data_IF_460381934062
#
_entry.id   IF_460381934062
#
_cell.length_a   1.000
_cell.length_b   1.000
_cell.length_c   1.000
_cell.angle_alpha   90.00
_cell.angle_beta   90.00
_cell.angle_gamma   90.00
#
_symmetry.space_group_name_H-M   'P 1'
#
loop_
_entity.id
_entity.type
_entity.pdbx_description
1 polymer ?
#
# COMPACT_ATOMS: atom_id res chain seq x y z
N UNK A 1 -4.71 -0.70 -23.22
CA UNK A 1 -3.25 -1.16 -22.69
C UNK A 1 -2.70 -2.23 -22.93
N UNK A 2 -3.00 -2.78 -24.31
CA UNK A 2 -2.56 -3.99 -24.76
C UNK A 2 -1.73 -3.47 -25.90
N UNK A 3 -1.91 -2.14 -26.89
CA UNK A 3 -1.23 -1.68 -27.95
C UNK A 3 0.07 -0.58 -27.17
N UNK A 4 -0.16 -0.45 -26.01
CA UNK A 4 1.13 0.35 -25.66
C UNK A 4 2.43 -0.56 -25.06
N UNK A 5 2.41 -1.62 -24.63
CA UNK A 5 3.00 -2.58 -24.16
C UNK A 5 3.65 -3.03 -25.31
N UNK A 6 3.11 -3.44 -26.59
CA UNK A 6 3.76 -3.85 -27.59
C UNK A 6 4.42 -2.83 -28.32
N UNK A 7 3.95 -1.76 -28.08
CA UNK A 7 5.19 -0.73 -28.94
C UNK A 7 6.68 -0.64 -27.76
N UNK A 8 6.38 -0.72 -26.38
CA UNK A 8 7.47 -0.27 -25.44
C UNK A 8 8.52 -1.83 -25.48
N UNK A 9 7.68 -2.81 -25.93
CA UNK A 9 9.05 -4.40 -25.91
C UNK A 9 9.59 -4.09 -27.23
N UNK A 10 8.31 -3.82 -28.39
CA UNK A 10 9.84 -3.18 -29.74
C UNK A 10 10.81 -2.57 -29.54
N UNK A 11 10.53 -1.28 -28.66
CA UNK A 11 11.52 -0.36 -28.54
C UNK A 11 12.86 -1.47 -27.51
N UNK A 12 12.48 -1.73 -26.60
CA UNK A 12 13.23 -2.73 -25.88
C UNK A 12 13.92 -3.66 -26.82
N UNK A 13 13.53 -4.48 -27.16
CA UNK A 13 14.11 -5.21 -28.37
C UNK A 13 15.13 -4.91 -29.34
N UNK A 14 14.90 -3.14 -29.60
CA UNK A 14 15.34 -2.19 -31.19
C UNK A 14 16.47 -1.89 -29.97
N UNK A 15 16.39 -1.22 -29.31
CA UNK A 15 17.29 -0.71 -28.34
C UNK A 15 18.66 -1.98 -27.65
N UNK A 16 18.13 -3.04 -27.38
CA UNK A 16 19.06 -4.05 -26.91
C UNK A 16 19.69 -4.50 -27.79
N UNK A 17 19.42 -4.64 -29.28
CA UNK A 17 20.00 -5.26 -29.86
C UNK A 17 21.14 -3.94 -30.75
N UNK A 18 20.32 -2.93 -31.15
CA UNK A 18 21.44 -1.47 -31.54
C UNK A 18 22.39 -1.47 -30.13
N UNK A 19 22.22 -1.74 -28.82
CA UNK A 19 23.43 -1.76 -27.79
C UNK A 19 24.37 -2.78 -28.10
N UNK A 20 24.19 -3.95 -28.42
CA UNK A 20 25.33 -5.24 -28.33
C UNK A 20 25.93 -4.75 -29.82
N UNK A 21 25.26 -4.32 -31.11
CA UNK A 21 25.85 -4.25 -31.92
C UNK A 21 26.69 -3.14 -31.67
N UNK A 22 26.79 -2.14 -31.03
CA UNK A 22 27.29 -1.02 -30.77
C UNK A 22 28.71 -1.16 -30.24
N UNK A 23 28.37 -1.91 -29.17
CA UNK A 23 29.74 -2.98 -27.94
C UNK A 23 30.46 -3.53 -29.06
N UNK A 24 30.09 -4.51 -29.97
CA UNK A 24 30.71 -5.51 -30.59
C UNK A 24 31.51 -5.14 -31.46
N UNK A 25 31.04 -4.15 -32.38
CA UNK A 25 31.71 -2.60 -32.85
C UNK A 25 32.94 -1.57 -32.74
N UNK A 26 32.66 -1.34 -31.07
CA UNK A 26 33.75 -0.91 -30.54
C UNK A 26 34.89 -1.83 -29.91
N UNK A 27 34.15 -3.20 -29.44
CA UNK A 27 35.07 -4.14 -29.38
C UNK A 27 36.22 -4.37 -30.80
N UNK A 28 35.35 -4.25 -31.44
CA UNK A 28 36.55 -4.59 -33.44
C UNK A 28 37.27 -4.04 -33.40
N UNK A 29 36.88 -2.72 -33.13
CA UNK A 29 37.89 -1.64 -33.74
C UNK A 29 39.48 -1.26 -32.35
N UNK A 30 38.78 -1.80 -31.00
CA UNK A 30 40.23 -1.35 -30.17
C UNK A 30 40.90 -3.34 -30.04
N UNK A 31 40.45 -4.02 -30.39
CA UNK A 31 40.91 -5.25 -29.92
C UNK A 31 41.33 -6.11 -31.77
N UNK A 32 40.98 -5.99 -32.97
CA UNK A 32 41.47 -6.34 -33.90
C UNK A 32 41.27 -8.20 -34.16
N UNK A 33 40.45 -8.93 -32.99
CA UNK A 33 40.16 -9.62 -32.84
C UNK A 33 38.60 -9.92 -32.04
N UNK A 34 37.72 -10.71 -32.64
CA UNK A 34 36.25 -10.55 -33.08
C UNK A 34 36.19 -12.41 -32.64
N UNK A 35 36.63 -13.14 -32.26
CA UNK A 35 36.22 -14.75 -32.87
C UNK A 35 35.83 -14.98 -31.33
N UNK A 36 34.27 -15.03 -31.29
CA UNK A 36 33.63 -16.06 -30.38
C UNK A 36 33.06 -14.72 -29.34
N UNK A 37 33.79 -13.52 -29.39
CA UNK A 37 33.25 -12.36 -28.35
C UNK A 37 31.41 -12.29 -29.05
N UNK A 38 31.49 -11.98 -29.98
CA UNK A 38 30.36 -11.06 -30.36
C UNK A 38 29.02 -11.82 -30.59
N UNK A 39 28.89 -13.38 -30.73
CA UNK A 39 28.12 -13.82 -29.53
C UNK A 39 27.95 -13.91 -28.42
N UNK A 40 28.77 -14.14 -27.76
CA UNK A 40 28.81 -14.22 -25.93
C UNK A 40 27.58 -12.65 -26.12
N UNK A 41 27.78 -11.46 -26.41
CA UNK A 41 27.51 -10.00 -26.62
C UNK A 41 26.08 -10.28 -26.63
N UNK A 42 25.72 -10.70 -28.19
CA UNK A 42 24.12 -11.36 -28.26
C UNK A 42 23.87 -12.20 -27.64
N UNK A 43 23.97 -13.11 -26.96
CA UNK A 43 23.23 -13.55 -26.10
C UNK A 43 23.19 -13.27 -25.03
N UNK A 44 24.25 -12.14 -24.23
CA UNK A 44 23.57 -11.47 -23.82
C UNK A 44 22.50 -10.25 -23.60
N UNK A 45 22.45 -9.93 -24.51
CA UNK A 45 21.11 -9.07 -25.05
C UNK A 45 19.81 -9.90 -24.86
N UNK A 46 20.17 -11.02 -25.78
CA UNK A 46 18.45 -11.43 -25.75
C UNK A 46 18.26 -11.63 -24.31
N UNK A 47 18.74 -12.18 -23.65
CA UNK A 47 18.96 -12.34 -22.48
C UNK A 47 18.09 -11.21 -21.31
N UNK A 48 18.72 -10.18 -21.87
CA UNK A 48 18.15 -8.89 -20.99
C UNK A 48 16.75 -8.08 -21.90
N UNK A 49 17.06 -8.59 -23.29
CA UNK A 49 15.80 -8.26 -23.88
C UNK A 49 14.25 -9.27 -22.89
N UNK A 50 14.84 -10.95 -23.57
CA UNK A 50 13.95 -11.46 -22.19
C UNK A 50 13.74 -11.03 -21.18
N UNK A 51 14.37 -10.58 -20.23
CA UNK A 51 14.09 -10.22 -18.71
C UNK A 51 12.70 -8.50 -18.61
N UNK A 52 13.10 -8.13 -19.63
CA UNK A 52 12.61 -6.80 -19.89
C UNK A 52 11.22 -7.07 -20.94
N UNK A 53 10.97 -7.74 -21.30
CA UNK A 53 9.59 -7.77 -22.25
C UNK A 53 8.88 -8.73 -22.29
N UNK A 54 7.36 -9.04 -21.99
CA UNK A 54 6.87 -9.66 -22.22
C UNK A 54 6.34 -10.70 -23.36
N UNK A 55 6.31 -11.78 -22.75
CA UNK A 55 5.98 -13.27 -23.59
C UNK A 55 7.23 -14.09 -24.19
N UNK A 56 7.19 -14.99 -24.51
CA UNK A 56 8.62 -15.74 -25.40
C UNK A 56 8.47 -14.96 -26.51
N UNK A 57 7.46 -14.44 -27.46
CA UNK A 57 7.72 -14.19 -28.80
C UNK A 57 8.54 -13.27 -28.72
N UNK A 58 8.88 -12.43 -28.11
CA UNK A 58 10.08 -11.22 -28.11
C UNK A 58 11.51 -11.72 -28.22
N UNK A 59 11.77 -12.43 -27.28
CA UNK A 59 12.89 -13.41 -26.73
C UNK A 59 13.31 -14.14 -28.14
N UNK A 60 12.37 -15.22 -28.82
CA UNK A 60 12.15 -15.46 -29.96
C UNK A 60 12.88 -14.40 -31.37
N UNK A 61 11.77 -13.54 -31.42
CA UNK A 61 12.37 -12.74 -32.33
C UNK A 61 13.57 -12.02 -32.15
N UNK A 62 13.88 -11.47 -30.96
CA UNK A 62 15.33 -10.91 -30.74
C UNK A 62 16.54 -12.29 -31.13
N UNK A 63 16.59 -12.94 -30.87
CA UNK A 63 17.70 -14.29 -30.61
C UNK A 63 17.34 -14.59 -32.40
N UNK A 64 16.44 -14.41 -33.05
CA UNK A 64 16.38 -14.58 -34.50
C UNK A 64 16.74 -13.76 -35.76
N UNK A 65 17.26 -12.30 -34.95
CA UNK A 65 17.73 -10.91 -35.27
C UNK A 65 19.23 -11.20 -35.17
N UNK A 66 19.11 -11.20 -33.71
CA UNK A 66 20.61 -11.50 -33.36
C UNK A 66 21.68 -12.07 -34.13
N UNK A 67 21.30 -13.90 -34.77
CA UNK A 67 21.64 -14.82 -35.00
C UNK A 67 21.68 -14.52 -36.61
N UNK A 68 21.27 -13.60 -37.42
CA UNK A 68 21.43 -12.94 -38.68
C UNK A 68 22.58 -11.97 -38.13
N UNK A 69 21.77 -10.52 -37.42
CA UNK A 69 23.24 -9.63 -37.11
C UNK A 69 24.66 -10.26 -36.96
N UNK A 70 24.61 -11.31 -36.39
CA UNK A 70 26.25 -12.05 -35.60
C UNK A 70 26.72 -12.51 -37.31
N UNK A 71 25.76 -13.25 -37.91
CA UNK A 71 26.44 -13.80 -38.76
C UNK A 71 26.63 -13.11 -39.84
N UNK A 72 25.90 -11.85 -40.64
CA UNK A 72 26.02 -10.69 -41.45
C UNK A 72 27.50 -10.01 -41.09
N UNK A 73 27.56 -9.24 -40.03
CA UNK A 73 28.45 -8.25 -39.33
C UNK A 73 29.59 -8.95 -38.69
N UNK A 74 29.57 -10.04 -38.44
CA UNK A 74 30.49 -9.98 -36.96
C UNK A 74 31.66 -11.34 -37.71
N UNK A 75 30.93 -11.97 -38.83
CA UNK A 75 31.41 -13.25 -39.17
C UNK A 75 32.00 -13.42 -40.64
N UNK A 76 33.23 -13.89 -41.28
CA UNK A 76 34.09 -14.26 -42.44
C UNK A 76 32.88 -14.95 -43.43
N UNK A 77 32.72 -15.00 -44.16
CA UNK A 77 33.38 -13.60 -45.35
C UNK A 77 32.12 -12.30 -44.90
N UNK A 78 32.46 -11.24 -43.93
CA UNK A 78 31.53 -9.99 -43.63
C UNK A 78 30.74 -9.15 -44.73
N UNK A 79 29.87 -9.02 -44.22
CA UNK A 79 28.39 -8.65 -44.98
C UNK A 79 28.05 -9.64 -46.18
N UNK A 80 28.25 -11.12 -45.79
CA UNK A 80 27.64 -11.93 -46.52
C UNK A 80 26.99 -13.10 -45.69
N UNK A 81 25.86 -13.34 -45.97
CA UNK A 81 25.23 -14.56 -45.04
C UNK A 81 25.81 -15.88 -45.36
N UNK A 82 26.46 -16.23 -44.43
CA UNK A 82 27.08 -18.05 -44.76
C UNK A 82 27.15 -19.03 -43.26
N UNK A 83 25.91 -19.47 -43.74
CA UNK A 83 25.67 -20.46 -43.12
C UNK A 83 26.08 -21.67 -43.54
N UNK A 84 27.03 -22.50 -44.44
CA UNK A 84 27.78 -23.44 -44.85
C UNK A 84 29.21 -23.89 -43.73
N UNK A 85 29.26 -22.78 -43.36
CA UNK A 85 30.40 -23.05 -41.94
C UNK A 85 29.70 -23.71 -40.98
N UNK A 86 30.39 -24.79 -40.56
CA UNK A 86 30.02 -25.94 -39.29
C UNK A 86 29.80 -24.79 -37.90
N UNK A 87 30.89 -23.92 -37.73
CA UNK A 87 30.94 -23.05 -36.73
C UNK A 87 29.79 -22.21 -36.75
N UNK A 88 29.18 -21.82 -37.43
CA UNK A 88 28.40 -20.34 -37.81
C UNK A 88 26.65 -20.98 -37.64
N UNK A 89 26.89 -22.54 -37.93
CA UNK A 89 25.57 -23.65 -37.93
C UNK A 89 25.50 -23.95 -36.34
N UNK A 90 26.44 -23.73 -35.61
CA UNK A 90 26.65 -24.21 -34.10
C UNK A 90 26.02 -23.07 -33.32
N UNK A 91 26.72 -22.42 -33.57
CA UNK A 91 26.75 -20.78 -32.60
C UNK A 91 24.86 -19.96 -33.03
N UNK A 92 24.51 -20.01 -34.11
CA UNK A 92 22.81 -20.15 -34.41
C UNK A 92 22.03 -21.07 -33.76
N UNK A 93 22.48 -22.17 -33.65
CA UNK A 93 21.99 -23.55 -32.66
C UNK A 93 21.89 -23.26 -31.39
N UNK A 94 23.27 -22.53 -30.91
CA UNK A 94 23.40 -22.71 -29.47
C UNK A 94 22.67 -21.11 -29.11
N UNK A 95 22.56 -20.18 -29.64
CA UNK A 95 21.94 -18.98 -29.55
C UNK A 95 20.29 -19.35 -29.41
N UNK A 96 20.00 -20.07 -30.52
CA UNK A 96 18.12 -20.39 -30.35
C UNK A 96 17.92 -20.96 -29.19
N UNK A 97 18.77 -22.29 -28.97
CA UNK A 97 18.46 -22.87 -27.57
C UNK A 97 18.51 -22.44 -26.27
N UNK A 98 19.66 -21.24 -25.97
CA UNK A 98 19.22 -19.86 -25.22
C UNK A 98 18.68 -19.52 -25.01
N UNK A 99 18.26 -18.80 -25.51
CA UNK A 99 17.12 -18.00 -26.39
C UNK A 99 15.53 -18.80 -25.62
N UNK A 100 15.88 -19.99 -26.72
CA UNK A 100 14.65 -20.82 -25.60
C UNK A 100 14.58 -20.78 -24.24
N UNK A 101 15.55 -21.33 -23.85
CA UNK A 101 15.58 -21.81 -22.13
C UNK A 101 15.59 -20.49 -21.58
N UNK A 102 15.84 -19.44 -22.03
CA UNK A 102 16.00 -18.15 -21.13
C UNK A 102 14.49 -17.52 -21.26
N UNK A 103 13.80 -17.69 -22.29
CA UNK A 103 12.60 -16.37 -22.55
C UNK A 103 11.67 -17.89 -21.62
N UNK A 104 11.48 -18.96 -22.01
CA UNK A 104 11.05 -20.16 -20.86
C UNK A 104 11.01 -19.65 -19.47
N UNK A 105 11.91 -19.63 -19.16
CA UNK A 105 12.26 -19.75 -17.69
C UNK A 105 11.87 -18.37 -16.96
N UNK A 106 12.55 -17.16 -18.04
CA UNK A 106 11.84 -15.85 -17.75
C UNK A 106 9.91 -15.95 -17.26
N UNK A 107 9.57 -16.72 -18.69
CA UNK A 107 8.06 -16.18 -18.34
C UNK A 107 7.53 -16.90 -17.04
N UNK A 108 7.85 -18.45 -16.97
CA UNK A 108 7.86 -19.10 -15.41
C UNK A 108 8.24 -18.42 -14.37
N UNK A 109 9.40 -17.97 -14.46
CA UNK A 109 9.50 -17.47 -13.35
C UNK A 109 8.51 -15.83 -12.71
N UNK A 110 7.56 -15.10 -13.95
CA UNK A 110 7.17 -13.99 -13.69
C UNK A 110 5.46 -14.70 -13.67
N UNK A 111 5.04 -15.65 -14.12
CA UNK A 111 4.20 -16.59 -13.82
C UNK A 111 3.82 -17.39 -12.68
N UNK A 112 4.99 -17.57 -11.97
CA UNK A 112 4.50 -17.90 -10.59
C UNK A 112 4.49 -17.17 -9.71
N UNK A 113 5.68 -15.55 -9.87
CA UNK A 113 5.05 -14.22 -9.12
C UNK A 113 4.34 -13.84 -8.75
N UNK A 114 3.39 -13.85 -10.26
CA UNK A 114 1.78 -13.15 -10.19
C UNK A 114 0.82 -14.31 -9.31
N UNK A 115 1.20 -15.25 -9.64
CA UNK A 115 0.20 -16.30 -8.95
C UNK A 115 0.67 -16.65 -7.34
N UNK A 116 1.87 -16.04 -6.81
CA UNK A 116 2.36 -16.10 -5.25
C UNK A 116 1.45 -15.07 -4.92
N UNK A 117 1.50 -14.04 -5.61
CA UNK A 117 0.96 -11.98 -5.13
C UNK A 117 -0.60 -12.70 -5.07
N UNK A 118 -1.23 -13.29 -6.36
CA UNK A 118 -2.50 -13.57 -5.80
C UNK A 118 -3.00 -14.20 -5.16
N UNK A 119 -2.29 -15.68 -4.64
CA UNK A 119 -2.35 -16.55 -3.10
C UNK A 119 -2.19 -16.01 -2.34
N UNK A 120 -0.60 -14.40 -2.06
CA UNK A 120 -1.19 -13.81 -0.40
C UNK A 120 -2.35 -12.88 -0.43
N UNK A 121 -2.70 -12.33 -1.70
CA UNK A 121 -4.14 -11.60 -1.16
C UNK A 121 -4.99 -12.45 -0.93
N UNK A 122 -5.39 -13.72 -1.20
CA UNK A 122 -6.50 -14.04 -1.26
C UNK A 122 -6.35 -15.08 0.13
N UNK A 123 -4.93 -15.62 0.65
CA UNK A 123 -4.63 -15.44 2.25
C UNK A 123 -5.07 -14.53 3.12
N UNK A 124 -4.79 -13.49 2.77
CA UNK A 124 -4.76 -12.06 3.58
C UNK A 124 -6.63 -11.91 3.66
N UNK A 125 -7.21 -11.86 2.48
CA UNK A 125 -8.83 -11.69 2.80
C UNK A 125 -9.62 -13.01 3.50
N UNK A 126 -8.94 -14.56 3.03
CA UNK A 126 -9.56 -15.45 4.03
C UNK A 126 -9.19 -14.98 5.48
N UNK A 127 -8.07 -14.47 6.39
CA UNK A 127 -7.45 -14.23 7.38
C UNK A 127 -8.77 -12.83 8.23
N UNK A 128 -8.62 -12.24 6.90
CA UNK A 128 -9.27 -10.70 7.15
C UNK A 128 -11.00 -11.23 7.59
N UNK A 129 -11.55 -12.08 6.94
CA UNK A 129 -12.77 -12.55 7.18
C UNK A 129 -13.03 -13.84 8.35
N UNK A 130 -12.40 -14.56 8.69
CA UNK A 130 -11.76 -15.47 9.66
C UNK A 130 -11.91 -14.16 10.75
N UNK A 131 -10.95 -13.40 11.18
CA UNK A 131 -11.14 -12.32 12.18
C UNK A 131 -11.98 -11.61 12.34
N UNK A 132 -12.41 -10.75 11.48
CA UNK A 132 -13.97 -10.37 11.27
C UNK A 132 -14.93 -11.16 11.52
N UNK A 133 -15.51 -12.28 11.40
CA UNK A 133 -16.30 -13.59 11.86
C UNK A 133 -16.07 -13.42 13.28
N UNK A 134 -14.89 -13.78 14.07
CA UNK A 134 -14.59 -14.27 15.26
C UNK A 134 -14.85 -13.35 16.41
N UNK A 135 -14.34 -12.00 16.02
CA UNK A 135 -14.44 -10.24 16.35
C UNK A 135 -16.07 -10.22 16.39
N UNK A 136 -17.11 -10.13 15.59
CA UNK A 136 -18.29 -10.12 15.58
C UNK A 136 -18.92 -11.07 16.37
N UNK A 137 -18.88 -12.06 16.41
CA UNK A 137 -19.18 -12.96 17.26
C UNK A 137 -19.47 -12.84 18.69
N UNK A 138 -18.16 -12.20 19.47
CA UNK A 138 -17.80 -12.25 20.65
C UNK A 138 -18.63 -10.90 21.04
N UNK A 139 -19.59 -9.80 20.55
CA UNK A 139 -20.17 -9.05 21.16
C UNK A 139 -21.48 -9.48 21.19
N UNK A 140 -22.41 -9.57 19.98
CA UNK A 140 -23.12 -10.52 19.59
C UNK A 140 -23.90 -11.58 20.78
N UNK A 141 -23.20 -12.46 21.09
CA UNK A 141 -22.91 -13.02 22.18
C UNK A 141 -23.26 -12.42 23.35
N UNK A 142 -22.35 -11.57 23.76
CA UNK A 142 -22.57 -10.73 24.91
C UNK A 142 -24.34 -10.29 24.77
N UNK A 143 -24.71 -8.81 23.89
CA UNK A 143 -25.74 -8.60 23.75
C UNK A 143 -26.54 -9.82 23.73
N UNK A 144 -26.79 -11.30 23.63
CA UNK A 144 -27.98 -11.99 23.18
C UNK A 144 -27.70 -12.41 24.76
N UNK A 145 -26.56 -12.72 25.26
CA UNK A 145 -26.34 -12.97 26.76
C UNK A 145 -27.24 -12.22 27.75
N UNK A 146 -27.10 -11.10 27.51
CA UNK A 146 -27.59 -9.89 28.52
C UNK A 146 -28.84 -9.43 28.49
N UNK A 147 -29.24 -9.31 26.89
CA UNK A 147 -30.83 -9.53 26.73
C UNK A 147 -31.44 -11.09 27.77
N UNK A 148 -30.84 -12.11 27.28
CA UNK A 148 -31.35 -13.35 27.94
C UNK A 148 -31.69 -13.22 29.23
N UNK A 149 -30.70 -12.91 29.96
CA UNK A 149 -30.77 -12.25 31.13
C UNK A 149 -31.78 -11.62 31.59
N UNK A 150 -31.80 -10.69 31.38
CA UNK A 150 -33.05 -9.69 31.52
C UNK A 150 -34.15 -10.33 31.35
N UNK A 151 -34.48 -11.10 30.59
CA UNK A 151 -36.07 -11.29 30.23
C UNK A 151 -36.11 -12.56 30.81
N UNK A 152 -34.84 -13.57 31.19
CA UNK A 152 -35.42 -14.39 31.95
C UNK A 152 -35.67 -14.24 33.32
N UNK A 153 -34.88 -13.12 34.24
CA UNK A 153 -34.69 -12.69 35.50
C UNK A 153 -35.74 -11.36 35.55
N UNK A 154 -36.01 -11.56 34.75
CA UNK A 154 -37.03 -9.75 34.87
C UNK A 154 -37.49 -8.87 35.89
N UNK A 155 -37.98 -10.29 37.16
CA UNK A 155 -38.79 -9.42 38.13
C UNK A 155 -37.63 -9.56 39.14
N UNK A 156 -36.46 -10.86 39.28
CA UNK A 156 -35.31 -10.63 39.89
C UNK A 156 -34.38 -9.63 39.95
N UNK A 157 -34.38 -8.75 38.87
CA UNK A 157 -32.85 -7.89 38.88
C UNK A 157 -33.12 -6.92 39.83
N UNK A 158 -32.45 -6.22 40.14
CA UNK A 158 -32.60 -4.98 40.79
C UNK A 158 -32.33 -4.11 39.60
N UNK A 159 -32.71 -2.68 39.63
CA UNK A 159 -33.37 -2.02 38.41
C UNK A 159 -31.80 -1.24 37.83
N UNK A 160 -30.54 -0.97 38.73
CA UNK A 160 -29.47 -0.75 38.21
C UNK A 160 -28.86 -1.70 37.68
N UNK A 161 -29.03 -3.15 38.01
CA UNK A 161 -28.39 -4.24 36.97
C UNK A 161 -28.88 -4.66 36.09
N UNK A 162 -30.34 -4.29 35.60
CA UNK A 162 -31.03 -3.89 34.49
C UNK A 162 -30.62 -3.58 33.51
N UNK A 163 -30.23 -1.79 34.30
CA UNK A 163 -29.80 -0.51 33.45
C UNK A 163 -27.94 -0.76 33.01
N UNK A 164 -27.58 -1.54 34.04
CA UNK A 164 -26.15 -2.14 33.58
C UNK A 164 -25.69 -2.63 32.29
N UNK A 165 -26.78 -3.91 32.29
CA UNK A 165 -26.99 -4.81 31.30
C UNK A 165 -27.30 -4.44 30.19
N UNK A 166 -28.23 -3.44 29.61
CA UNK A 166 -28.80 -2.67 28.87
C UNK A 166 -27.96 -1.46 28.33
N UNK A 167 -26.98 -1.05 28.80
CA UNK A 167 -25.84 -0.34 28.77
C UNK A 167 -24.97 -1.05 28.02
N UNK A 168 -24.75 -2.47 28.93
CA UNK A 168 -23.78 -3.59 28.11
C UNK A 168 -23.95 -3.49 26.27
N UNK A 169 -25.44 -3.83 26.22
CA UNK A 169 -26.08 -4.14 24.88
C UNK A 169 -25.72 -2.98 24.11
N UNK A 170 -25.75 -1.77 24.37
CA UNK A 170 -26.00 -0.58 23.50
C UNK A 170 -24.38 -0.21 23.35
N UNK A 171 -23.62 -0.43 23.89
CA UNK A 171 -22.34 -0.29 23.94
C UNK A 171 -21.61 -1.22 22.85
N UNK A 172 -22.19 -2.72 22.90
CA UNK A 172 -21.55 -3.46 22.05
C UNK A 172 -22.26 -3.23 20.58
N UNK A 173 -23.70 -2.85 20.54
CA UNK A 173 -24.15 -2.72 19.37
C UNK A 173 -23.89 -1.61 18.73
N UNK A 174 -23.01 -0.50 19.46
CA UNK A 174 -22.37 0.92 19.06
C UNK A 174 -20.98 0.51 18.32
N UNK A 175 -20.31 -1.05 18.92
CA UNK A 175 -18.93 -1.06 18.74
C UNK A 175 -19.67 -2.11 17.67
N UNK A 176 -20.35 -3.31 17.16
CA UNK A 176 -20.63 -3.58 15.85
C UNK A 176 -21.13 -2.58 14.66
N UNK A 177 -21.67 -1.61 14.98
CA UNK A 177 -22.21 -0.45 14.06
C UNK A 177 -20.56 -0.30 13.28
N UNK A 178 -19.91 0.55 14.36
CA UNK A 178 -18.54 1.05 13.76
C UNK A 178 -17.05 0.07 13.04
N UNK A 179 -17.49 -1.37 13.43
CA UNK A 179 -16.84 -1.92 13.09
C UNK A 179 -17.20 -2.61 11.28
N UNK A 180 -18.69 -2.44 11.38
CA UNK A 180 -19.12 -2.92 10.00
C UNK A 180 -19.11 -1.39 8.50
N UNK A 181 -18.98 -0.29 9.07
CA UNK A 181 -18.43 0.72 8.72
C UNK A 181 -16.77 0.73 8.48
N UNK A 182 -16.37 0.41 9.57
CA UNK A 182 -14.49 -0.13 8.83
C UNK A 182 -14.88 -0.87 7.68
N UNK A 183 -15.25 -1.92 7.90
CA UNK A 183 -15.17 -3.42 6.97
C UNK A 183 -15.53 -2.37 5.62
N UNK A 184 -17.02 -2.03 5.50
CA UNK A 184 -17.36 -1.47 4.49
C UNK A 184 -16.45 -0.25 3.29
N UNK A 185 -15.48 0.19 4.68
CA UNK A 185 -14.31 0.91 3.97
C UNK A 185 -13.45 0.54 3.54
N UNK A 186 -13.34 -0.66 3.94
CA UNK A 186 -11.56 -1.54 3.49
C UNK A 186 -12.09 -2.07 1.78
N UNK A 187 -13.23 -2.59 2.23
CA UNK A 187 -13.75 -3.47 1.00
C UNK A 187 -14.06 -2.41 -0.43
N UNK A 188 -14.21 -1.43 0.07
CA UNK A 188 -14.58 -0.45 -1.02
C UNK A 188 -12.97 0.12 -1.84
N UNK A 189 -11.81 -0.20 -0.91
CA UNK A 189 -10.53 0.65 -1.34
C UNK A 189 -9.96 -0.84 -2.40
N UNK A 190 -10.21 -2.51 -2.06
CA UNK A 190 -9.99 -3.33 -2.14
C UNK A 190 -10.07 -3.65 -3.72
N UNK A 191 -11.09 -3.20 -3.99
CA UNK A 191 -11.86 -3.51 -5.27
C UNK A 191 -11.42 -2.29 -6.12
N UNK A 192 -10.28 -1.64 -6.42
CA UNK A 192 -10.05 0.03 -7.07
C UNK A 192 -11.21 0.49 -7.40
N UNK A 193 -12.59 0.44 -7.09
CA UNK A 193 -13.84 1.07 -7.58
C UNK A 193 -14.14 2.45 -6.56
N UNK A 194 -12.85 2.97 -5.45
CA UNK A 194 -13.56 4.11 -4.62
C UNK A 194 -12.13 5.10 -5.42
N UNK A 195 -12.90 5.68 -6.63
CA UNK A 195 -12.06 6.98 -6.84
C UNK A 195 -12.34 7.94 -5.35
N UNK A 196 -11.28 8.18 -5.00
CA UNK A 196 -11.34 9.39 -4.09
C UNK A 196 -11.83 10.41 -4.54
N UNK A 197 -13.00 11.40 -4.33
CA UNK A 197 -13.33 12.23 -4.78
C UNK A 197 -12.90 13.44 -3.73
N UNK A 198 -11.77 13.57 -4.26
CA UNK A 198 -10.72 15.24 -4.09
C UNK A 198 -11.80 16.43 -4.01
N UNK A 199 -12.07 17.16 -3.31
CA UNK A 199 -12.72 18.52 -3.35
C UNK A 199 -11.72 19.66 -2.30
N UNK A 200 -11.59 21.03 -2.77
CA UNK A 200 -10.89 21.66 -1.80
C UNK A 200 -11.40 21.98 -0.38
N UNK A 201 -10.96 21.69 0.77
CA UNK A 201 -11.83 21.49 2.21
C UNK A 201 -11.10 22.45 2.59
N UNK A 202 -11.37 23.26 3.83
CA UNK A 202 -10.80 24.20 4.74
C UNK A 202 -10.18 23.49 6.09
N UNK A 203 -9.25 23.44 6.25
CA UNK A 203 -8.76 22.86 7.14
C UNK A 203 -9.37 22.73 8.76
N UNK A 204 -9.61 23.95 8.54
CA UNK A 204 -10.69 24.26 10.14
C UNK A 204 -11.57 23.99 10.10
N UNK A 205 -12.95 24.21 9.09
CA UNK A 205 -14.27 23.30 8.96
C UNK A 205 -13.99 21.60 9.24
N UNK A 206 -12.76 21.05 8.48
CA UNK A 206 -12.82 19.78 8.64
C UNK A 206 -12.39 19.35 10.20
N UNK A 207 -11.62 20.15 10.78
CA UNK A 207 -11.37 19.74 12.08
C UNK A 207 -12.42 20.23 12.99
N UNK A 208 -12.91 20.89 12.87
CA UNK A 208 -14.66 21.78 13.77
C UNK A 208 -15.01 20.62 13.60
N UNK A 209 -15.44 19.88 12.52
CA UNK A 209 -16.35 18.70 12.54
C UNK A 209 -16.25 17.61 13.18
N UNK A 210 -15.01 17.50 12.92
CA UNK A 210 -14.26 16.07 13.77
C UNK A 210 -14.35 16.18 14.98
N UNK A 211 -13.94 17.78 15.95
CA UNK A 211 -13.66 17.82 17.74
C UNK A 211 -15.14 17.99 17.77
N UNK A 212 -16.10 18.30 17.18
CA UNK A 212 -17.34 18.78 18.05
C UNK A 212 -18.36 16.92 18.00
N UNK A 213 -17.94 15.78 16.85
CA UNK A 213 -18.55 14.47 17.02
C UNK A 213 -17.42 13.46 17.89
N UNK A 214 -16.51 14.10 18.33
CA UNK A 214 -15.74 13.60 19.53
C UNK A 214 -16.10 14.03 20.70
N UNK A 215 -15.76 15.20 20.67
CA UNK A 215 -16.49 15.97 22.44
C UNK A 215 -17.48 15.68 22.61
N UNK A 216 -18.72 15.05 21.67
CA UNK A 216 -20.43 14.99 22.03
C UNK A 216 -20.23 14.00 22.81
N UNK A 217 -19.14 12.67 22.23
CA UNK A 217 -18.58 11.38 22.83
C UNK A 217 -18.01 11.07 23.96
N UNK A 218 -16.53 12.00 23.99
CA UNK A 218 -16.04 11.66 24.79
C UNK A 218 -15.96 12.85 25.60
N UNK A 219 -16.89 13.63 26.39
CA UNK A 219 -17.11 14.85 26.76
C UNK A 219 -15.92 15.31 28.13
N UNK A 220 -15.36 14.40 28.62
CA UNK A 220 -14.22 14.44 29.55
C UNK A 220 -12.63 14.37 29.33
N UNK A 221 -12.58 14.23 28.07
CA UNK A 221 -11.82 14.23 27.03
C UNK A 221 -11.26 15.65 26.42
N UNK A 222 -10.11 16.00 27.11
CA UNK A 222 -10.14 17.37 26.64
C UNK A 222 -8.81 17.44 25.27
N UNK A 223 -9.01 17.87 24.08
CA UNK A 223 -7.71 17.22 23.05
C UNK A 223 -7.24 18.84 22.91
N UNK A 224 -5.96 18.93 23.08
CA UNK A 224 -5.12 19.97 22.56
C UNK A 224 -5.01 20.44 21.06
N UNK A 225 -5.43 21.51 20.97
CA UNK A 225 -5.31 21.68 19.06
C UNK A 225 -4.32 22.70 19.05
N UNK A 226 -3.54 22.47 18.02
CA UNK A 226 -2.57 23.31 17.39
C UNK A 226 -2.72 23.05 16.03
N UNK A 227 -2.85 24.29 15.51
CA UNK A 227 -3.27 24.40 13.82
C UNK A 227 -2.16 25.71 13.31
N UNK A 228 -1.97 25.67 12.24
CA UNK A 228 -0.95 26.58 11.36
C UNK A 228 -1.72 27.98 11.25
N UNK A 229 -1.46 29.18 11.60
CA UNK A 229 -2.22 30.56 11.78
C UNK A 229 -2.36 30.81 10.58
N UNK A 230 -1.76 30.06 9.35
CA UNK A 230 -2.23 30.17 7.97
C UNK A 230 -3.62 29.16 7.52
N UNK A 231 -4.07 30.32 6.24
CA UNK A 231 -5.80 29.18 5.64
C UNK A 231 -5.18 28.53 4.62
N UNK A 232 -5.66 26.94 5.10
CA UNK A 232 -4.85 26.09 4.43
C UNK A 232 -6.19 25.22 3.99
N UNK A 233 -6.05 25.02 2.54
CA UNK A 233 -7.08 24.42 1.95
C UNK A 233 -6.29 23.11 1.55
N UNK A 234 -7.41 22.02 1.46
CA UNK A 234 -6.43 20.75 0.47
C UNK A 234 -7.33 19.96 -0.12
N UNK A 235 -6.66 19.56 -1.00
CA UNK A 235 -7.53 18.88 -1.95
C UNK A 235 -7.64 17.11 -1.58
N UNK A 236 -9.06 17.19 -0.85
CA UNK A 236 -9.35 15.65 -0.17
C UNK A 236 -10.31 15.57 -0.07
N UNK A 237 -10.83 14.21 0.31
CA UNK A 237 -12.22 13.51 0.31
C UNK A 237 -12.71 14.29 1.93
N UNK A 238 -13.03 15.31 2.54
CA UNK A 238 -13.23 15.57 3.80
C UNK A 238 -14.05 14.30 4.73
N UNK A 239 -14.70 13.02 4.05
CA UNK A 239 -15.66 12.27 4.93
C UNK A 239 -14.63 11.22 5.34
N UNK A 240 -13.96 10.91 4.12
CA UNK A 240 -12.80 9.91 4.60
C UNK A 240 -11.65 10.24 5.35
N UNK A 241 -11.40 12.05 5.48
CA UNK A 241 -9.85 11.72 6.26
C UNK A 241 -10.73 12.48 7.80
N UNK A 242 -12.16 12.93 7.73
CA UNK A 242 -13.09 13.11 8.81
C UNK A 242 -12.81 11.38 9.89
N UNK A 243 -12.71 10.65 8.77
CA UNK A 243 -12.69 8.71 9.45
C UNK A 243 -11.64 8.66 10.12
N UNK A 244 -10.59 8.85 9.65
CA UNK A 244 -9.18 8.76 9.81
C UNK A 244 -8.75 9.60 10.90
N UNK A 245 -8.60 10.77 10.75
CA UNK A 245 -8.51 11.51 12.50
C UNK A 245 -10.09 11.25 13.55
N UNK A 246 -10.79 10.69 13.39
CA UNK A 246 -11.91 10.46 14.56
C UNK A 246 -11.18 9.03 14.56
N UNK A 247 -10.79 8.22 14.05
CA UNK A 247 -10.02 6.52 14.50
C UNK A 247 -9.34 6.67 15.44
N UNK A 248 -7.73 7.86 14.63
CA UNK A 248 -6.86 8.08 15.68
C UNK A 248 -7.25 8.46 17.31
N UNK A 249 -8.41 9.63 16.97
CA UNK A 249 -8.38 10.25 18.17
C UNK A 249 -9.42 9.16 19.18
N UNK A 250 -10.05 7.95 19.11
CA UNK A 250 -10.69 7.06 19.34
C UNK A 250 -9.64 6.52 19.87
N UNK A 251 -8.57 5.77 19.05
CA UNK A 251 -7.85 4.38 19.27
C UNK A 251 -6.95 5.03 20.57
N UNK A 252 -5.99 6.59 20.79
CA UNK A 252 -6.03 7.22 21.96
C UNK A 252 -6.51 7.16 23.23
N UNK A 253 -8.48 7.69 23.40
CA UNK A 253 -8.72 7.25 24.48
C UNK A 253 -8.50 5.64 24.56
N UNK A 254 -9.00 4.82 23.92
CA UNK A 254 -9.05 3.43 23.86
C UNK A 254 -8.20 2.47 24.45
N UNK A 255 -7.03 3.14 24.21
CA UNK A 255 -5.83 2.04 23.96
C UNK A 255 -4.42 2.98 25.20
N UNK A 256 -4.48 4.44 24.97
CA UNK A 256 -3.63 4.93 26.12
C UNK A 256 -3.78 4.82 27.29
N UNK A 257 -3.66 3.78 28.11
CA UNK A 257 -3.67 3.78 29.80
C UNK A 257 -2.94 4.82 30.05
N UNK A 258 -3.65 5.56 31.11
CA UNK A 258 -3.07 6.36 32.06
C UNK A 258 -2.93 7.70 31.27
N UNK A 259 -3.64 8.25 29.99
CA UNK A 259 -3.42 9.18 29.09
C UNK A 259 -3.88 10.50 30.17
N UNK A 260 -3.28 11.58 30.19
CA UNK A 260 -3.69 12.59 30.68
C UNK A 260 -3.66 13.71 29.51
N UNK A 261 -3.06 13.66 28.27
CA UNK A 261 -3.22 14.62 27.51
C UNK A 261 -3.19 14.03 25.81
N UNK A 262 -4.37 14.64 25.47
CA UNK A 262 -4.72 13.86 23.63
C UNK A 262 -3.97 15.22 22.84
N UNK A 263 -3.38 15.53 21.81
CA UNK A 263 -3.00 16.63 21.20
C UNK A 263 -3.51 16.24 19.74
N UNK A 264 -3.66 17.20 18.90
CA UNK A 264 -4.11 17.34 17.40
C UNK A 264 -3.30 18.55 16.93
N UNK A 265 -2.62 18.09 16.32
CA UNK A 265 -1.92 18.84 15.76
C UNK A 265 -1.59 19.32 13.99
N UNK A 266 -1.98 20.37 13.26
CA UNK A 266 -1.68 19.84 12.11
C UNK A 266 -0.63 21.16 12.17
N UNK A 267 0.20 21.28 10.67
CA UNK A 267 0.87 22.11 10.08
C UNK A 267 1.81 21.96 8.57
N UNK A 268 2.43 22.50 8.24
CA UNK A 268 3.21 22.27 6.74
C UNK A 268 4.30 22.36 6.73
N UNK A 269 4.70 21.33 5.95
CA UNK A 269 6.02 21.07 5.56
C UNK A 269 6.23 21.22 3.76
N UNK A 270 6.73 21.84 3.22
CA UNK A 270 6.66 22.22 2.03
C UNK A 270 5.31 22.07 1.50
N UNK A 271 5.16 20.88 0.40
CA UNK A 271 3.40 20.91 -0.23
C UNK A 271 2.81 20.14 0.44
N UNK A 272 3.05 19.99 1.69
CA UNK A 272 2.43 18.69 2.35
C UNK A 272 1.67 19.01 3.85
N UNK A 273 0.23 19.10 4.13
CA UNK A 273 0.22 19.37 5.59
C UNK A 273 0.12 17.93 6.00
N UNK A 274 0.47 18.47 7.33
CA UNK A 274 1.01 16.51 8.11
C UNK A 274 -0.10 17.11 9.38
N UNK A 275 -0.53 16.11 9.37
CA UNK A 275 -1.86 15.86 10.58
C UNK A 275 -1.03 15.08 11.41
N UNK A 276 -0.87 15.40 13.03
CA UNK A 276 -0.41 14.46 13.97
C UNK A 276 -1.31 14.54 15.27
N UNK A 277 -1.58 13.46 15.59
CA UNK A 277 -1.97 12.77 16.74
C UNK A 277 -1.28 12.32 18.14
N UNK A 278 -1.12 12.78 19.17
CA UNK A 278 -0.52 12.44 20.25
C UNK A 278 -0.80 12.31 21.23
N UNK A 279 -0.39 11.02 21.71
CA UNK A 279 -1.03 10.93 23.27
C UNK A 279 -0.01 10.63 24.46
N UNK A 280 -0.15 10.68 25.51
CA UNK A 280 0.91 10.40 26.55
C UNK A 280 1.15 9.35 27.58
N UNK A 281 0.01 8.31 27.03
CA UNK A 281 -0.39 6.78 27.96
C UNK A 281 0.88 6.02 27.62
N UNK A 282 0.51 4.52 27.56
CA UNK A 282 1.12 3.71 28.33
C UNK A 282 2.39 3.49 26.62
N UNK A 283 2.23 3.80 26.28
CA UNK A 283 2.94 3.49 24.47
C UNK A 283 2.73 1.79 24.05
N UNK A 284 3.23 1.97 23.26
CA UNK A 284 3.28 0.55 21.93
C UNK A 284 4.31 -0.05 22.07
N UNK A 285 4.77 -1.31 22.16
CA UNK A 285 6.16 -1.88 21.75
C UNK A 285 6.36 -2.09 20.72
N UNK A 286 7.62 -2.39 20.41
CA UNK A 286 8.29 -2.33 19.59
C UNK A 286 8.14 -3.19 18.13
N UNK A 287 7.34 -4.51 18.97
CA UNK A 287 7.06 -5.94 18.22
C UNK A 287 5.66 -5.15 17.66
N UNK A 288 4.88 -5.02 18.49
CA UNK A 288 3.59 -4.26 18.11
C UNK A 288 3.47 -2.71 17.15
N UNK A 289 4.58 -2.24 17.23
CA UNK A 289 4.15 -0.95 16.40
C UNK A 289 5.01 -1.54 14.96
N UNK A 290 5.60 -2.14 14.82
CA UNK A 290 5.94 -2.56 13.51
C UNK A 290 5.01 -3.07 12.53
N UNK A 291 3.78 -3.75 13.19
CA UNK A 291 2.59 -4.20 12.57
C UNK A 291 1.24 -3.59 12.52
N UNK A 292 1.80 -2.16 13.38
CA UNK A 292 0.41 -1.74 13.63
C UNK A 292 -1.01 -0.97 12.28
N UNK A 293 -0.27 -1.00 11.18
CA UNK A 293 -0.95 -0.66 10.30
C UNK A 293 -1.13 -2.10 9.32
N UNK A 294 -0.54 -3.06 9.50
CA UNK A 294 -1.04 -4.61 8.26
C UNK A 294 -2.23 -5.02 9.02
N UNK A 295 -3.01 -4.74 9.52
CA UNK A 295 -4.34 -5.15 10.00
C UNK A 295 -4.42 -6.76 10.72
N UNK A 296 -3.02 -6.88 10.99
CA UNK A 296 -2.69 -8.47 11.74
C UNK A 296 -2.35 -8.56 12.69
N UNK A 297 -2.74 -8.16 13.80
CA UNK A 297 -2.56 -8.77 15.53
C UNK A 297 -2.45 -10.42 15.48
N UNK A 298 -1.61 -10.61 16.40
CA UNK A 298 -1.31 -12.01 16.55
C UNK A 298 -2.79 -12.58 17.73
N UNK A 299 -3.24 -13.70 17.06
CA UNK A 299 -4.49 -13.97 18.69
C UNK A 299 -4.15 -14.25 19.97
N UNK A 300 -2.74 -13.79 20.48
CA UNK A 300 -2.27 -14.26 21.56
C UNK A 300 -2.09 -12.43 22.11
N UNK A 301 -2.04 -11.65 21.58
CA UNK A 301 -2.18 -10.23 22.12
C UNK A 301 -3.69 -9.77 22.40
N UNK A 302 -4.46 -11.16 22.00
CA UNK A 302 -6.14 -10.25 22.41
C UNK A 302 -6.55 -10.93 23.57
N UNK A 303 -5.58 -11.70 24.45
CA UNK A 303 -6.16 -12.15 25.11
C UNK A 303 -6.04 -11.22 26.77
N UNK A 304 -5.28 -10.40 26.91
CA UNK A 304 -4.94 -9.73 28.12
C UNK A 304 -5.63 -8.30 28.45
N UNK A 305 -6.25 -7.50 27.68
CA UNK A 305 -7.07 -6.36 27.66
C UNK A 305 -8.38 -6.72 27.13
N UNK A 306 -9.27 -7.22 27.78
CA UNK A 306 -10.97 -6.99 28.08
C UNK A 306 -11.25 -6.09 27.09
N UNK A 307 -11.11 -5.21 26.23
CA UNK A 307 -11.12 -4.11 25.14
C UNK A 307 -11.28 -4.27 24.14
N UNK A 308 -12.52 -4.53 23.24
CA UNK A 308 -12.35 -4.65 21.91
C UNK A 308 -11.26 -3.97 21.03
N UNK A 309 -10.74 -4.47 20.59
CA UNK A 309 -9.53 -3.89 19.61
C UNK A 309 -8.89 -4.76 18.77
N UNK A 310 -9.75 -4.41 17.51
CA UNK A 310 -9.38 -5.43 15.74
C UNK A 310 -7.76 -4.91 15.23
N UNK A 311 -7.54 -3.81 15.35
CA UNK A 311 -6.57 -3.70 14.64
C UNK A 311 -7.01 -3.00 13.41
N UNK A 312 -7.80 -3.22 12.77
CA UNK A 312 -8.83 -2.62 11.62
C UNK A 312 -8.65 -1.38 11.22
N UNK A 313 -9.17 -0.64 12.53
CA UNK A 313 -9.35 0.92 12.54
C UNK A 313 -7.63 1.68 12.06
N UNK A 314 -7.00 1.31 12.23
CA UNK A 314 -5.05 1.83 11.97
C UNK A 314 -4.94 1.60 10.52
N UNK A 315 -5.32 0.30 9.85
CA UNK A 315 -5.18 -0.40 7.99
C UNK A 315 -5.75 0.20 8.08
N UNK A 316 -7.64 0.71 7.86
CA UNK A 316 -8.22 1.90 6.99
C UNK A 316 -7.82 2.62 7.21
N UNK A 317 -7.05 3.55 8.21
CA UNK A 317 -6.51 4.48 8.41
C UNK A 317 -5.63 4.61 7.02
N UNK A 318 -4.24 3.97 7.25
CA UNK A 318 -3.41 3.63 6.51
C UNK A 318 -3.85 3.55 4.87
N UNK A 319 -5.08 2.89 4.52
CA UNK A 319 -5.38 2.78 3.11
C UNK A 319 -6.40 4.02 2.57
N UNK A 320 -6.72 4.84 3.37
CA UNK A 320 -7.56 6.07 3.23
C UNK A 320 -6.71 7.16 2.74
N UNK A 321 -5.50 7.28 3.41
CA UNK A 321 -4.30 8.10 3.48
C UNK A 321 -3.62 7.52 2.71
N UNK A 322 -3.33 6.23 1.56
CA UNK A 322 -2.37 6.11 0.47
C UNK A 322 -3.56 6.72 0.08
N UNK A 323 -4.60 6.00 -0.36
CA UNK A 323 -5.80 6.54 -1.24
C UNK A 323 -5.89 7.98 -1.89
N UNK A 324 -5.29 8.79 -0.46
CA UNK A 324 -5.27 10.14 -1.02
C UNK A 324 -3.51 10.67 -1.37
N UNK A 325 -2.67 9.42 -1.78
CA UNK A 325 -1.44 9.75 -2.25
C UNK A 325 -0.25 10.04 -1.30
N UNK A 326 -1.00 10.16 0.29
CA UNK A 326 0.20 10.49 1.84
C UNK A 326 0.47 8.85 2.08
N UNK A 327 0.77 9.36 3.09
CA UNK A 327 1.44 8.16 4.35
C UNK A 327 1.42 8.18 5.51
N UNK A 328 1.05 7.61 6.33
CA UNK A 328 1.26 7.49 7.58
C UNK A 328 2.01 6.70 8.30
N UNK A 329 2.21 7.47 9.93
CA UNK A 329 3.54 6.58 10.30
C UNK A 329 3.25 7.38 11.75
N UNK A 330 3.59 5.74 12.77
CA UNK A 330 3.88 5.88 14.10
C UNK A 330 4.81 6.13 14.96
N UNK A 331 5.31 6.74 15.44
CA UNK A 331 6.21 6.62 16.68
C UNK A 331 5.44 6.42 18.06
N UNK A 332 6.00 5.02 18.88
CA UNK A 332 6.06 5.42 20.30
C UNK A 332 7.35 4.55 20.92
N UNK A 333 6.89 4.84 22.17
CA UNK A 333 7.87 4.34 23.47
C UNK A 333 7.01 3.88 24.59
N UNK A 334 7.39 2.33 24.59
CA UNK A 334 6.66 2.16 25.86
C UNK A 334 6.40 2.65 27.11
N UNK A 335 5.44 3.28 27.97
CA UNK A 335 5.63 4.59 29.00
C UNK A 335 5.51 5.81 28.61
N UNK A 336 6.38 6.63 27.21
CA UNK A 336 6.05 7.81 26.91
C UNK A 336 4.79 8.12 26.07
N UNK A 337 3.79 7.76 25.35
CA UNK A 337 2.73 7.78 24.81
C UNK A 337 2.99 7.00 23.36
N UNK A 338 2.15 7.56 22.81
CA UNK A 338 2.26 7.35 20.82
C UNK A 338 1.91 8.68 20.22
N UNK A 339 2.72 9.00 18.98
CA UNK A 339 2.05 9.60 18.16
C UNK A 339 1.84 9.20 16.60
N UNK A 340 0.77 9.68 16.09
CA UNK A 340 0.61 9.06 14.75
C UNK A 340 0.61 10.06 13.79
N UNK A 341 1.10 10.11 12.95
CA UNK A 341 1.57 11.30 11.88
C UNK A 341 0.75 10.61 10.30
N UNK A 342 0.26 11.65 9.90
CA UNK A 342 0.34 11.29 8.39
C UNK A 342 -0.13 12.31 7.54
N UNK A 343 0.53 12.48 6.11
CA UNK A 343 0.58 13.82 5.28
C UNK A 343 -0.58 13.78 4.05
N UNK A 344 -0.91 14.65 3.89
CA UNK A 344 -1.58 14.84 2.62
C UNK A 344 -1.24 16.01 1.91
N UNK A 345 -0.84 15.73 -0.15
CA UNK A 345 -0.42 17.04 -0.41
C UNK A 345 -1.28 18.30 -0.35
N UNK A 346 -1.11 19.53 0.04
CA UNK A 346 -1.63 20.62 -0.35
C UNK A 346 -1.54 21.18 -1.60
N UNK A 347 -2.46 22.14 -2.39
CA UNK A 347 -2.43 23.33 -3.23
C UNK A 347 -1.37 24.24 -2.51
N UNK A 348 -0.67 24.70 -2.61
CA UNK A 348 -0.18 26.11 -2.23
C UNK A 348 -1.22 27.36 -2.99
N UNK A 349 -1.79 28.06 -2.25
CA UNK A 349 -2.73 29.09 -2.46
C UNK A 349 -1.07 30.25 -2.26
N UNK A 350 -0.65 30.62 -3.69
CA UNK A 350 0.15 31.35 -3.47
C UNK A 350 -0.40 32.83 -3.54
N UNK A 351 -0.56 33.18 -1.84
CA UNK A 351 -1.27 34.92 -1.80
C UNK A 351 -0.44 35.75 -2.35
N UNK A 352 -1.41 35.93 -3.86
CA UNK A 352 -1.01 37.22 -4.91
C UNK A 352 -1.24 38.41 -3.78
N UNK A 353 -0.62 38.75 -2.72
CA UNK A 353 -0.13 39.99 -2.00
C UNK A 353 0.96 40.74 -2.75
N UNK A 354 1.08 41.00 -3.80
CA UNK A 354 2.32 42.28 -4.45
C UNK A 354 2.27 42.75 -5.71
N UNK A 355 0.84 43.29 -6.40
CA UNK A 355 0.95 43.81 -7.60
C UNK A 355 0.43 44.75 -7.78
N UNK A 356 -0.37 45.88 -6.62
CA UNK A 356 -0.78 47.17 -6.46
C UNK A 356 0.36 47.89 -5.97
N UNK A 357 1.78 48.11 -6.07
CA UNK A 357 1.83 49.24 -5.80
C UNK A 357 3.01 49.63 -7.04
N UNK A 358 3.26 50.00 -8.37
CA UNK A 358 4.06 50.80 -8.71
C UNK A 358 3.11 51.81 -9.63
#
# INVERSE_FOLDING_TARGET
MRSSTRRHDALVMLSGIASAFLVVSGIQVLSGRIDGVASMVFVLAVFLISMYTDGYLWGLAASLLCVLAVNFAFRSPYFAFNFTLPENLFSALVMLVVSIMTSTLTTRIKLQEQLRMESETEKMRANLLRAVSHDLRTPLTSIYGACSTVIENYDSLAKEQKLKLLGEVCSDAQWLNRMVENLLSVTRFDTGTVSVQKTPTVLEELIDTVLVRFQKRYPDVNVKLELPDSFIVIPMDSMLISQVLTNLLENAVLHAEGMTQLTLKVFTVGSHAVFEVTDNGCGIPKERLKRLFSGMLPAEDTADHGKHSMGIGLSVCAAIVKAHGGEIKAESRQGEGTTIRFWLETESIETEENQDEQ
#
